data_IF_729646998918
#
_entry.id   IF_729646998918
#
_cell.length_a   1.000
_cell.length_b   1.000
_cell.length_c   1.000
_cell.angle_alpha   90.00
_cell.angle_beta   90.00
_cell.angle_gamma   90.00
#
_symmetry.space_group_name_H-M   'P 1'
#
loop_
_entity.id
_entity.type
_entity.pdbx_description
1 polymer ?
#
# COMPACT_ATOMS: atom_id res chain seq x y z
N UNK A 1 -4.28 -8.40 6.77
CA UNK A 1 -3.01 -8.30 7.17
C UNK A 1 -2.39 -7.36 7.06
N UNK A 2 -0.97 -7.33 7.80
CA UNK A 2 -0.18 -5.98 8.33
C UNK A 2 0.76 -5.67 7.13
N UNK A 3 1.07 -4.19 7.04
CA UNK A 3 2.12 -4.42 5.38
C UNK A 3 3.63 -5.02 5.43
N UNK A 4 3.69 -5.21 7.01
CA UNK A 4 4.91 -6.40 7.11
C UNK A 4 4.58 -7.68 6.43
N UNK A 5 3.37 -7.95 6.86
CA UNK A 5 2.41 -9.55 6.66
C UNK A 5 2.55 -9.82 5.30
N UNK A 6 2.14 -8.64 4.48
CA UNK A 6 1.69 -8.42 2.74
C UNK A 6 3.31 -8.47 2.29
N UNK A 7 4.37 -7.70 2.96
CA UNK A 7 5.91 -8.00 2.16
C UNK A 7 5.86 -9.40 2.50
N UNK A 8 6.04 -10.02 3.32
CA UNK A 8 6.18 -11.29 3.48
C UNK A 8 5.40 -12.60 2.68
N UNK A 9 4.03 -12.17 2.41
CA UNK A 9 3.22 -12.63 1.71
C UNK A 9 3.48 -13.03 0.27
N UNK A 10 4.24 -11.71 0.13
CA UNK A 10 4.49 -11.68 -1.70
C UNK A 10 5.47 -11.93 -1.60
N UNK A 11 6.69 -11.81 -0.75
CA UNK A 11 8.03 -12.85 -0.50
C UNK A 11 7.75 -14.56 -0.87
N UNK A 12 6.86 -14.84 -0.14
CA UNK A 12 7.18 -16.46 0.26
C UNK A 12 6.26 -16.76 -0.98
N UNK A 13 4.99 -16.29 -1.94
CA UNK A 13 4.11 -16.39 -3.07
C UNK A 13 5.33 -16.15 -4.31
N UNK A 14 6.83 -15.13 -4.27
CA UNK A 14 7.69 -15.51 -5.21
C UNK A 14 8.65 -16.51 -5.30
N UNK A 15 8.88 -16.99 -4.19
CA UNK A 15 9.87 -17.90 -4.23
C UNK A 15 9.02 -19.35 -4.44
N UNK A 16 7.66 -19.48 -3.70
CA UNK A 16 7.25 -20.62 -4.25
C UNK A 16 7.04 -20.80 -5.52
N UNK A 17 6.81 -19.77 -6.73
CA UNK A 17 7.20 -19.81 -7.99
C UNK A 17 7.70 -19.64 -8.82
N UNK A 18 9.51 -19.95 -8.49
CA UNK A 18 10.69 -19.67 -9.02
C UNK A 18 11.07 -18.59 -9.34
N UNK A 19 10.37 -17.31 -8.69
CA UNK A 19 10.46 -15.84 -9.33
C UNK A 19 11.13 -15.52 -8.34
N UNK A 20 12.46 -15.35 -8.55
CA UNK A 20 13.30 -14.77 -7.58
C UNK A 20 13.24 -13.47 -6.88
N UNK A 21 12.83 -12.89 -6.01
CA UNK A 21 12.59 -12.28 -5.03
C UNK A 21 13.37 -11.04 -5.54
N UNK A 22 14.65 -11.33 -5.45
CA UNK A 22 15.74 -10.34 -5.85
C UNK A 22 15.61 -9.54 -6.88
N UNK A 23 14.89 -9.77 -8.27
CA UNK A 23 14.30 -9.40 -9.20
C UNK A 23 13.31 -8.51 -9.39
N UNK A 24 12.31 -8.69 -8.24
CA UNK A 24 11.55 -8.16 -7.97
C UNK A 24 10.86 -7.21 -7.03
N UNK A 25 11.56 -7.48 -6.13
CA UNK A 25 11.75 -7.24 -4.66
C UNK A 25 13.49 -6.20 -4.78
N UNK A 26 13.71 -6.11 -5.74
CA UNK A 26 14.65 -4.84 -6.01
C UNK A 26 13.98 -3.93 -5.04
N UNK A 27 14.94 -3.20 -4.06
CA UNK A 27 14.02 -2.14 -3.62
C UNK A 27 13.24 -1.38 -4.94
N UNK A 28 11.83 -0.84 -4.99
CA UNK A 28 11.89 0.13 -5.75
C UNK A 28 12.28 1.13 -5.46
N UNK A 29 13.75 1.38 -6.06
CA UNK A 29 14.16 1.67 -6.81
C UNK A 29 14.37 2.69 -8.04
N UNK A 30 14.38 3.72 -6.56
CA UNK A 30 14.09 5.69 -7.15
C UNK A 30 13.02 6.44 -7.44
N UNK A 31 11.93 5.33 -8.37
CA UNK A 31 11.01 6.02 -8.76
C UNK A 31 10.06 6.10 -8.13
N UNK A 32 9.45 7.42 -7.84
CA UNK A 32 8.20 8.09 -7.13
C UNK A 32 7.16 7.72 -7.35
N UNK A 33 6.61 6.36 -7.03
CA UNK A 33 5.49 5.74 -7.27
C UNK A 33 5.10 4.43 -6.67
N UNK A 34 5.13 4.90 -4.94
CA UNK A 34 4.91 3.41 -4.52
C UNK A 34 3.56 2.72 -4.97
N UNK A 35 2.66 3.74 -4.96
CA UNK A 35 1.52 2.70 -5.14
C UNK A 35 1.46 1.86 -5.87
N UNK A 36 1.90 2.63 -7.05
CA UNK A 36 1.50 1.80 -8.78
C UNK A 36 2.62 0.09 -8.76
N UNK A 37 3.69 0.35 -7.98
CA UNK A 37 4.77 -0.47 -8.02
C UNK A 37 3.95 -1.76 -6.66
N UNK A 38 3.38 -1.64 -6.14
CA UNK A 38 2.75 -2.12 -5.27
C UNK A 38 1.13 -2.66 -6.21
N UNK A 39 1.00 -2.17 -6.78
CA UNK A 39 -0.56 -3.14 -7.42
C UNK A 39 0.34 -3.89 -8.50
N UNK A 40 1.05 -3.09 -9.39
CA UNK A 40 1.88 -4.22 -10.36
C UNK A 40 2.56 -4.99 -9.89
N UNK A 41 3.20 -5.27 -8.99
CA UNK A 41 3.70 -6.65 -7.79
C UNK A 41 2.43 -7.66 -7.98
N UNK A 42 1.10 -6.58 -7.45
CA UNK A 42 -0.09 -8.02 -6.50
C UNK A 42 -0.24 -8.65 -8.36
N UNK A 43 -0.42 -7.98 -9.05
CA UNK A 43 -0.99 -7.81 -10.43
C UNK A 43 -0.21 -9.19 -11.14
N UNK A 44 1.62 -8.94 -10.99
CA UNK A 44 2.46 -10.22 -11.45
C UNK A 44 2.19 -11.10 -10.72
N UNK A 45 1.66 -11.09 -9.80
CA UNK A 45 1.43 -13.00 -8.97
C UNK A 45 0.22 -13.15 -9.22
N UNK A 46 -0.71 -12.81 -10.55
CA UNK A 46 -1.96 -13.19 -10.98
C UNK A 46 -2.71 -13.22 -9.83
N UNK A 47 -2.76 -12.27 -8.55
CA UNK A 47 -3.42 -12.09 -7.28
C UNK A 47 -4.22 -10.48 -7.66
N UNK A 48 -5.23 -10.00 -7.17
CA UNK A 48 -6.13 -8.86 -6.85
C UNK A 48 -5.74 -8.61 -5.85
N UNK A 49 -5.96 -7.08 -5.31
CA UNK A 49 -5.40 -6.65 -4.02
C UNK A 49 -6.99 -6.19 -3.37
N UNK A 50 -7.12 -6.63 -2.62
CA UNK A 50 -8.39 -5.69 -1.69
C UNK A 50 -8.34 -5.20 -0.10
N UNK A 51 -9.08 -4.13 0.14
CA UNK A 51 -9.14 -3.86 1.11
C UNK A 51 -10.30 -3.79 1.62
N UNK A 52 -10.65 -4.13 3.23
CA UNK A 52 -12.26 -4.17 3.79
C UNK A 52 -13.41 -4.59 2.82
N UNK A 53 -12.68 -5.79 1.71
CA UNK A 53 -13.66 -6.61 0.85
C UNK A 53 -13.69 -5.60 -0.44
N UNK A 54 -13.08 -4.45 -0.54
CA UNK A 54 -13.05 -3.95 -1.67
C UNK A 54 -12.11 -4.54 -2.71
N UNK A 55 -12.31 -5.03 -3.85
CA UNK A 55 -11.23 -5.45 -4.71
C UNK A 55 -10.59 -3.57 -5.43
N UNK A 56 -9.35 -3.88 -5.86
CA UNK A 56 -8.65 -2.96 -6.07
C UNK A 56 -7.69 -2.95 -7.21
N UNK A 57 -8.28 -1.73 -8.42
CA UNK A 57 -7.99 -1.89 -9.84
C UNK A 57 -6.71 -1.13 -10.53
N UNK A 58 -7.04 0.01 -9.62
CA UNK A 58 -6.09 1.10 -9.83
C UNK A 58 -5.11 1.61 -8.63
N UNK A 59 -4.79 2.52 -8.77
CA UNK A 59 -3.90 3.39 -7.80
C UNK A 59 -5.07 4.33 -6.97
N UNK A 60 -6.02 5.02 -8.17
CA UNK A 60 -7.12 5.91 -7.55
C UNK A 60 -8.08 5.31 -6.63
N UNK A 61 -8.56 3.68 -6.84
CA UNK A 61 -9.12 2.91 -5.93
C UNK A 61 -8.44 2.61 -4.62
N UNK A 62 -7.13 2.26 -4.63
CA UNK A 62 -6.26 2.02 -3.64
C UNK A 62 -6.36 3.16 -2.61
N UNK A 63 -6.16 4.46 -3.04
CA UNK A 63 -5.82 5.78 -2.48
C UNK A 63 -7.37 5.98 -1.32
N UNK A 64 -8.55 5.43 -2.59
CA UNK A 64 -10.19 5.97 -1.97
C UNK A 64 -10.31 5.06 -0.69
N UNK A 65 -9.53 3.54 -1.01
CA UNK A 65 -9.81 2.73 0.28
C UNK A 65 -9.37 3.14 1.00
N UNK A 66 -7.64 3.44 1.00
CA UNK A 66 -6.79 3.71 2.57
C UNK A 66 -7.64 4.92 3.00
N UNK A 67 -8.20 6.10 2.71
CA UNK A 67 -8.85 7.13 2.77
C UNK A 67 -9.91 6.97 3.64
N UNK A 68 -10.69 5.75 3.04
CA UNK A 68 -11.80 4.97 3.73
C UNK A 68 -11.53 4.65 5.32
N UNK A 69 -10.59 3.91 5.22
CA UNK A 69 -10.17 2.98 6.28
C UNK A 69 -9.49 4.00 7.90
N UNK A 70 -8.87 5.17 7.03
CA UNK A 70 -8.57 6.31 8.01
C UNK A 70 -9.84 6.74 8.17
N UNK A 71 -11.01 6.89 7.91
CA UNK A 71 -11.94 7.70 8.24
C UNK A 71 -13.03 6.70 9.21
N UNK A 72 -13.15 5.62 8.44
CA UNK A 72 -13.22 4.21 9.68
C UNK A 72 -12.84 4.06 11.13
N UNK A 73 -11.81 4.36 11.07
CA UNK A 73 -10.37 3.84 12.33
C UNK A 73 -10.83 5.37 13.08
N UNK A 74 -11.23 6.46 12.52
CA UNK A 74 -11.64 7.94 13.17
C UNK A 74 -10.52 8.66 13.21
N UNK A 75 -9.57 8.20 12.49
CA UNK A 75 -7.81 9.01 12.16
C UNK A 75 -8.59 10.43 11.46
N UNK A 76 -8.13 11.80 12.06
CA UNK A 76 -8.37 12.84 10.96
C UNK A 76 -6.78 12.92 10.73
N UNK A 77 -7.23 14.03 9.53
CA UNK A 77 -5.72 13.85 8.90
C UNK A 77 -4.57 14.29 9.59
N UNK A 78 -5.15 15.55 10.80
CA UNK A 78 -4.16 16.35 12.22
C UNK A 78 -3.73 15.13 12.56
N UNK A 79 -4.67 14.33 13.10
CA UNK A 79 -3.95 12.99 13.89
C UNK A 79 -2.60 12.64 13.12
N UNK A 80 -3.04 12.03 11.92
CA UNK A 80 -2.48 11.20 11.29
C UNK A 80 -1.12 11.86 11.04
N UNK A 81 -1.28 13.44 10.68
CA UNK A 81 0.01 14.53 10.76
C UNK A 81 0.75 14.24 12.13
N UNK A 82 0.48 14.49 12.84
CA UNK A 82 1.06 14.12 14.63
C UNK A 82 1.76 12.83 14.75
N UNK A 83 0.71 12.10 14.28
CA UNK A 83 1.74 10.84 14.59
C UNK A 83 2.92 10.46 13.40
N UNK A 84 3.08 10.79 12.51
CA UNK A 84 3.97 10.61 11.19
C UNK A 84 4.96 11.24 11.02
N UNK A 85 4.71 12.52 11.31
CA UNK A 85 5.04 13.89 10.52
C UNK A 85 4.80 14.07 8.75
N UNK A 86 3.87 13.44 8.25
CA UNK A 86 3.63 13.43 7.57
C UNK A 86 2.56 14.79 7.31
N UNK A 87 3.04 15.87 6.40
CA UNK A 87 1.78 16.79 6.04
C UNK A 87 0.57 16.47 5.53
N UNK A 88 -0.17 17.56 6.04
CA UNK A 88 -1.61 17.34 4.95
C UNK A 88 -1.76 16.53 3.58
N UNK A 89 -0.75 17.87 2.82
CA UNK A 89 -0.98 17.28 1.14
C UNK A 89 -0.58 15.91 1.16
N UNK A 90 0.67 15.41 1.75
CA UNK A 90 1.11 14.06 1.09
C UNK A 90 -0.12 13.17 1.34
N UNK A 91 -0.46 13.55 2.76
CA UNK A 91 -1.48 12.44 3.23
C UNK A 91 -2.83 12.51 2.27
N UNK A 92 -3.06 13.26 1.80
CA UNK A 92 -4.27 13.38 0.33
C UNK A 92 -3.24 13.02 -1.02
N UNK A 93 -2.23 13.30 -1.18
CA UNK A 93 -2.04 12.74 -2.38
C UNK A 93 -1.78 11.18 -2.03
N UNK A 94 -1.63 10.08 -0.93
CA UNK A 94 -1.58 9.44 -0.80
C UNK A 94 -2.99 8.57 -1.01
N UNK A 95 -4.18 9.51 -0.30
CA UNK A 95 -5.00 9.50 -0.21
C UNK A 95 -6.21 9.67 -1.85
N UNK A 96 -5.39 10.19 -2.35
CA UNK A 96 -5.88 10.31 -3.63
C UNK A 96 -5.39 9.74 -4.94
N UNK A 97 -4.52 8.09 -4.37
CA UNK A 97 -3.87 7.96 -5.52
C UNK A 97 -2.73 8.78 -6.25
N UNK A 98 -2.36 9.57 -5.82
CA UNK A 98 -1.40 10.73 -6.32
C UNK A 98 -0.01 9.99 -5.78
N UNK A 99 0.89 9.95 -7.04
CA UNK A 99 2.06 9.48 -6.78
C UNK A 99 2.87 9.68 -5.33
N UNK A 100 3.57 8.62 -4.21
CA UNK A 100 3.73 8.95 -3.33
C UNK A 100 5.25 8.32 -3.11
N UNK A 101 6.32 8.49 -2.04
CA UNK A 101 7.22 8.04 -1.92
C UNK A 101 7.17 6.96 -1.49
N UNK A 102 7.51 5.47 -1.04
CA UNK A 102 7.39 4.34 -0.11
C UNK A 102 7.85 5.04 1.17
N UNK A 103 8.49 5.30 1.47
CA UNK A 103 8.64 5.83 3.02
C UNK A 103 7.28 6.88 3.61
N UNK A 104 7.04 7.66 2.81
CA UNK A 104 5.64 8.09 2.96
C UNK A 104 4.41 7.06 3.18
N UNK A 105 3.68 6.41 2.41
CA UNK A 105 3.41 5.80 2.62
C UNK A 105 3.61 4.58 4.07
N UNK A 106 4.71 3.93 3.94
CA UNK A 106 4.96 3.09 5.16
C UNK A 106 4.67 4.23 6.61
N UNK A 107 4.85 5.36 6.64
CA UNK A 107 4.76 6.26 7.48
C UNK A 107 3.22 6.40 7.75
N UNK A 108 2.31 6.02 6.62
CA UNK A 108 1.34 6.20 6.46
C UNK A 108 0.34 5.15 7.16
N UNK A 109 1.00 3.95 6.99
CA UNK A 109 0.46 2.83 7.20
C UNK A 109 0.53 2.17 8.58
N UNK A 110 1.53 2.78 9.13
CA UNK A 110 2.26 2.89 10.38
C UNK A 110 0.45 3.38 11.76
N UNK A 111 0.40 4.04 10.97
CA UNK A 111 -0.65 5.28 12.03
C UNK A 111 -2.38 4.42 11.75
N UNK A 112 -2.37 4.35 10.49
CA UNK A 112 -3.95 3.52 9.64
C UNK A 112 -3.76 2.48 9.72
N UNK A 113 -4.28 1.88 10.00
CA UNK A 113 -5.02 0.32 10.16
C UNK A 113 -5.40 0.16 8.78
N UNK A 114 -4.95 -0.77 8.23
CA UNK A 114 -5.46 -1.19 7.15
C UNK A 114 -5.34 -2.68 6.93
N UNK A 115 -6.62 -3.24 6.76
CA UNK A 115 -6.42 -5.19 6.50
C UNK A 115 -6.52 -5.13 4.94
N UNK A 116 -4.94 -5.38 4.64
CA UNK A 116 -5.28 -5.95 3.17
C UNK A 116 -5.50 -7.53 3.01
N UNK A 117 -6.04 -7.98 1.67
CA UNK A 117 -6.31 -9.10 1.40
C UNK A 117 -5.72 -9.35 -0.27
N UNK A 118 -4.88 -10.69 -0.61
CA UNK A 118 -4.85 -10.85 -1.48
C UNK A 118 -5.78 -11.55 -2.42
N UNK A 119 -6.71 -11.88 -3.22
CA UNK A 119 -7.24 -12.73 -3.95
C UNK A 119 -6.72 -13.08 -4.96
N UNK A 120 -7.38 -14.62 -5.30
CA UNK A 120 -6.71 -15.01 -6.52
C UNK A 120 -7.87 -14.87 -7.61
#
# INVERSE_FOLDING_TARGET
MTLEELETALRLTFEARGIYPASLLRPIGRDNYALRSLLKTVTGMNCLLAIGGRKIWTVADLGDALQRERIRAGYSLRRVSDETGLTAAQILRIEKGRGCQKKSLAKYLRCVPVDFELRK
#
